data_IF_195586415340
#
_entry.id   IF_195586415340
#
_cell.length_a   1.000
_cell.length_b   1.000
_cell.length_c   1.000
_cell.angle_alpha   90.00
_cell.angle_beta   90.00
_cell.angle_gamma   90.00
#
_symmetry.space_group_name_H-M   'P 1'
#
loop_
_entity.id
_entity.type
_entity.pdbx_description
1 polymer ?
#
# COMPACT_ATOMS: atom_id res chain seq x y z
N UNK A 1 -4.13 -13.40 10.67
CA UNK A 1 -4.50 -11.96 10.94
C UNK A 1 -5.12 -11.35 10.05
N UNK A 2 -6.10 -11.07 9.37
CA UNK A 2 -5.75 -9.77 8.28
C UNK A 2 -5.00 -8.55 9.22
N UNK A 3 -4.52 -7.80 8.30
CA UNK A 3 -3.95 -6.22 8.96
C UNK A 3 -4.64 -5.40 8.55
N UNK A 4 -4.93 -4.17 9.20
CA UNK A 4 -5.57 -3.03 9.11
C UNK A 4 -5.46 -2.82 7.35
N UNK A 5 -4.95 -2.73 6.66
CA UNK A 5 -4.30 -2.68 5.47
C UNK A 5 -5.38 -3.12 4.79
N UNK A 6 -5.50 -4.44 4.76
CA UNK A 6 -5.68 -5.34 3.75
C UNK A 6 -7.29 -5.02 3.94
N UNK A 7 -7.92 -5.06 5.06
CA UNK A 7 -9.15 -4.54 5.40
C UNK A 7 -9.53 -3.11 4.80
N UNK A 8 -9.10 -2.23 4.93
CA UNK A 8 -9.28 -0.93 4.47
C UNK A 8 -9.10 -1.05 2.52
N UNK A 9 -8.11 -1.83 2.14
CA UNK A 9 -8.38 -2.39 0.67
C UNK A 9 -9.31 -3.17 0.62
N UNK A 10 -10.34 -3.78 1.22
CA UNK A 10 -11.14 -4.58 0.96
C UNK A 10 -12.16 -3.71 1.08
N UNK A 11 -12.22 -2.77 1.67
CA UNK A 11 -13.58 -1.93 2.05
C UNK A 11 -13.41 -0.49 0.63
N UNK A 12 -12.57 -0.65 0.20
CA UNK A 12 -12.22 0.26 -1.12
C UNK A 12 -12.70 -0.48 -2.05
N UNK A 13 -12.32 -1.80 -2.13
CA UNK A 13 -12.95 -2.55 -3.16
C UNK A 13 -14.58 -2.87 -3.33
N UNK A 14 -15.29 -3.06 -2.22
CA UNK A 14 -16.47 -2.98 -1.92
C UNK A 14 -17.17 -1.68 -2.38
N UNK A 15 -16.83 -0.43 -2.12
CA UNK A 15 -17.36 0.82 -2.57
C UNK A 15 -16.82 1.00 -4.07
N UNK A 16 -16.03 0.24 -4.70
CA UNK A 16 -15.73 0.63 -6.30
C UNK A 16 -17.15 -0.76 -7.23
N UNK A 17 -17.30 -1.77 -6.05
CA UNK A 17 -18.51 -2.86 -6.90
C UNK A 17 -19.86 -2.12 -6.33
N UNK A 18 -20.31 -1.10 -5.53
CA UNK A 18 -21.31 -0.66 -5.48
C UNK A 18 -21.84 -0.47 -6.67
N UNK A 19 -23.32 -0.94 -6.89
CA UNK A 19 -23.93 -0.66 -8.03
C UNK A 19 -24.70 0.75 -8.12
N UNK A 20 -24.70 1.38 -7.35
CA UNK A 20 -24.75 2.53 -6.80
C UNK A 20 -23.81 3.52 -6.89
N UNK A 21 -22.29 3.07 -7.36
CA UNK A 21 -21.21 4.07 -7.60
C UNK A 21 -21.16 4.81 -8.27
N UNK A 22 -22.15 4.83 -9.27
CA UNK A 22 -22.50 6.55 -10.15
C UNK A 22 -23.38 6.86 -9.86
N UNK A 23 -24.28 6.69 -8.91
CA UNK A 23 -25.49 7.38 -8.09
C UNK A 23 -24.74 8.22 -6.98
N UNK A 24 -23.89 7.72 -6.58
CA UNK A 24 -22.82 8.59 -5.09
C UNK A 24 -21.50 9.12 -5.93
N UNK A 25 -21.08 10.06 -6.55
CA UNK A 25 -20.49 10.84 -7.73
C UNK A 25 -19.00 11.03 -6.14
N UNK A 26 -19.44 10.56 -5.77
CA UNK A 26 -17.89 10.42 -4.39
C UNK A 26 -17.26 8.83 -4.13
N UNK A 27 -18.09 7.73 -4.69
CA UNK A 27 -17.58 6.73 -4.19
C UNK A 27 -16.08 5.88 -4.92
N UNK A 28 -16.03 6.69 -5.57
CA UNK A 28 -14.32 6.23 -5.85
C UNK A 28 -13.10 7.32 -5.54
N UNK A 29 -13.50 8.27 -4.99
CA UNK A 29 -12.43 9.43 -4.26
C UNK A 29 -13.09 8.76 -2.75
N UNK A 30 -13.64 8.32 -2.28
CA UNK A 30 -13.88 7.90 -0.52
C UNK A 30 -13.08 6.73 -0.60
N UNK A 31 -13.57 5.42 -1.84
CA UNK A 31 -12.10 4.45 -1.85
C UNK A 31 -10.75 4.51 -1.94
N UNK A 32 -10.64 5.60 -2.92
CA UNK A 32 -9.13 6.41 -2.57
C UNK A 32 -8.34 6.97 -1.75
N UNK A 33 -9.39 7.57 -0.46
CA UNK A 33 -9.00 7.49 0.80
C UNK A 33 -9.13 6.42 1.66
N UNK A 34 -10.23 5.08 1.37
CA UNK A 34 -9.13 4.36 2.42
C UNK A 34 -8.07 3.35 1.86
N UNK A 35 -8.07 3.63 0.50
CA UNK A 35 -6.98 2.86 0.13
C UNK A 35 -5.22 3.79 0.17
N UNK A 36 -5.81 5.05 0.42
CA UNK A 36 -4.43 5.53 0.82
C UNK A 36 -4.43 5.28 2.19
N UNK A 37 -5.24 5.38 3.37
CA UNK A 37 -4.90 5.14 4.47
C UNK A 37 -4.21 3.71 4.17
N UNK A 38 -4.38 2.74 3.83
CA UNK A 38 -3.94 1.50 4.01
C UNK A 38 -2.67 1.61 3.11
N UNK A 39 -2.05 2.00 2.53
CA UNK A 39 -1.05 2.77 2.04
C UNK A 39 0.20 3.21 3.33
N UNK A 40 -0.46 3.99 3.47
CA UNK A 40 0.20 4.82 5.01
C UNK A 40 0.42 3.96 6.11
N UNK A 41 -0.53 2.91 6.01
CA UNK A 41 -0.13 1.64 7.27
C UNK A 41 0.83 0.79 6.84
N UNK A 42 0.91 0.13 5.50
CA UNK A 42 2.01 -0.38 5.21
C UNK A 42 3.45 0.29 4.76
N UNK A 43 3.54 1.67 4.77
CA UNK A 43 4.07 2.43 4.72
C UNK A 43 4.93 2.49 5.90
N UNK A 44 4.12 2.67 6.87
CA UNK A 44 4.70 2.48 8.37
C UNK A 44 5.19 1.07 8.88
N UNK A 45 4.26 0.28 8.48
CA UNK A 45 4.95 -1.39 8.73
C UNK A 45 6.16 -1.48 7.64
N UNK A 46 6.97 -1.26 6.79
CA UNK A 46 7.57 -1.45 5.96
C UNK A 46 9.13 -0.62 6.99
N UNK A 47 8.84 0.95 7.18
CA UNK A 47 10.07 1.52 7.44
C UNK A 47 10.41 0.76 8.66
N UNK A 48 9.19 0.66 9.35
CA UNK A 48 9.37 -0.29 10.63
C UNK A 48 10.81 -1.45 10.43
N UNK A 49 10.13 -2.45 9.54
CA UNK A 49 10.82 -3.49 9.19
C UNK A 49 12.21 -3.33 8.94
N UNK A 50 12.81 -2.31 7.65
CA UNK A 50 13.87 -1.81 7.49
C UNK A 50 14.58 -1.08 8.29
N UNK A 51 13.95 -0.51 9.47
CA UNK A 51 15.19 0.51 10.10
C UNK A 51 15.29 -0.35 11.44
N UNK A 52 14.29 -1.41 11.40
CA UNK A 52 14.39 -2.10 12.83
C UNK A 52 14.06 -1.03 14.23
N UNK A 53 13.25 -0.27 13.88
CA UNK A 53 12.79 0.69 15.13
C UNK A 53 10.98 0.67 14.63
N UNK A 54 10.54 0.42 15.86
CA UNK A 54 8.80 0.11 15.71
C UNK A 54 8.30 1.43 15.51
N UNK A 55 8.58 2.65 15.22
CA UNK A 55 7.83 3.69 14.50
C UNK A 55 8.70 4.60 14.25
N UNK A 56 8.93 4.77 12.98
CA UNK A 56 9.25 5.96 12.25
C UNK A 56 8.48 7.13 12.48
N UNK A 57 8.91 8.56 13.69
CA UNK A 57 8.32 9.68 13.36
C UNK A 57 8.79 10.25 12.35
N UNK A 58 8.02 11.37 11.57
CA UNK A 58 8.16 11.77 10.37
C UNK A 58 6.80 11.93 10.12
N UNK A 59 6.97 13.14 8.68
CA UNK A 59 5.95 13.34 7.56
C UNK A 59 5.80 12.21 6.92
N UNK A 60 4.81 12.48 5.65
CA UNK A 60 4.66 10.82 5.19
C UNK A 60 5.56 10.60 4.01
N UNK A 61 6.23 12.05 3.47
CA UNK A 61 7.59 12.45 2.74
C UNK A 61 8.47 11.84 3.23
N UNK A 62 9.02 12.24 4.61
CA UNK A 62 10.00 11.39 5.19
C UNK A 62 10.23 9.54 5.28
N UNK A 63 9.01 9.17 5.44
CA UNK A 63 9.17 7.61 5.19
C UNK A 63 8.87 7.42 4.17
N UNK A 64 8.57 8.10 3.08
CA UNK A 64 8.54 7.63 1.49
C UNK A 64 10.44 8.07 1.08
N UNK A 65 11.43 8.69 1.84
CA UNK A 65 12.44 8.80 1.63
C UNK A 65 12.97 7.27 1.91
N UNK A 66 12.76 6.94 3.14
CA UNK A 66 13.51 5.78 3.75
C UNK A 66 13.00 4.85 2.91
N UNK A 67 12.17 4.85 2.67
CA UNK A 67 11.21 3.35 1.76
C UNK A 67 12.35 3.25 0.44
N UNK A 68 12.40 4.88 -0.14
CA UNK A 68 13.36 5.02 -1.42
C UNK A 68 14.60 4.39 -1.57
N UNK A 69 15.30 4.93 0.22
CA UNK A 69 16.50 4.36 -0.03
C UNK A 69 17.25 2.94 0.71
N UNK A 70 16.05 2.62 1.63
CA UNK A 70 16.61 1.44 1.78
C UNK A 70 15.51 0.36 1.02
N UNK A 71 14.73 0.38 0.84
CA UNK A 71 13.56 -1.02 0.46
C UNK A 71 14.38 -1.26 -1.01
N UNK A 72 14.64 -2.85 -1.58
CA UNK A 72 15.18 -2.79 -2.59
C UNK A 72 14.05 -4.02 -3.41
N UNK A 73 13.06 -4.29 -2.68
CA UNK A 73 11.43 -4.93 -2.72
C UNK A 73 11.06 -4.31 -4.18
N UNK A 74 10.02 -4.84 -5.22
CA UNK A 74 8.83 -4.58 -5.26
C UNK A 74 8.28 -3.63 -4.26
N UNK A 75 7.72 -3.47 -3.34
CA UNK A 75 7.02 -2.76 -2.47
C UNK A 75 6.87 -1.66 -2.65
N UNK A 76 8.53 -1.22 -2.36
CA UNK A 76 8.99 0.02 -2.00
C UNK A 76 8.87 0.76 -2.91
N UNK A 77 9.37 1.03 -4.42
CA UNK A 77 8.36 1.38 -5.45
C UNK A 77 6.69 2.12 -5.50
N UNK A 78 6.13 0.49 -5.28
CA UNK A 78 4.63 0.76 -5.35
C UNK A 78 3.96 1.63 -4.37
N UNK A 79 4.69 1.63 -3.08
CA UNK A 79 3.91 2.27 -2.08
C UNK A 79 4.82 3.76 -2.14
N UNK A 80 5.43 4.50 -3.01
CA UNK A 80 5.78 5.39 -3.11
C UNK A 80 4.64 5.66 -4.12
N UNK A 81 4.62 4.96 -5.01
CA UNK A 81 3.85 5.47 -6.23
C UNK A 81 2.40 5.39 -5.94
N UNK A 82 1.66 4.51 -5.49
CA UNK A 82 0.51 4.74 -4.91
C UNK A 82 0.30 5.70 -3.70
N UNK A 83 0.84 6.24 -2.80
CA UNK A 83 0.61 7.39 -1.95
C UNK A 83 0.56 8.42 -3.20
N UNK A 84 1.56 8.69 -4.05
CA UNK A 84 1.56 10.08 -4.50
C UNK A 84 0.17 10.12 -5.72
N UNK A 85 0.02 8.86 -6.23
CA UNK A 85 -1.58 9.09 -6.72
C UNK A 85 -2.56 9.25 -5.94
N UNK A 86 -2.71 8.62 -5.26
CA UNK A 86 -3.65 8.34 -4.28
C UNK A 86 -3.80 9.69 -3.52
N UNK A 87 -3.10 10.60 -3.20
CA UNK A 87 -2.75 11.71 -2.49
C UNK A 87 -3.21 12.46 -3.58
N UNK A 88 -3.26 12.75 -4.84
CA UNK A 88 -3.87 13.18 -5.89
C UNK A 88 -5.26 13.19 -6.37
N UNK A 89 -5.85 11.72 -6.17
CA UNK A 89 -7.08 11.16 -5.98
C UNK A 89 -8.12 11.49 -5.00
N UNK A 90 -7.51 12.19 -3.97
CA UNK A 90 -8.26 12.79 -2.95
C UNK A 90 -8.19 14.04 -2.39
N UNK A 91 -7.60 14.88 -3.45
CA UNK A 91 -7.88 16.58 -3.40
C UNK A 91 -8.77 16.95 -4.30
N UNK A 92 -9.69 17.81 -3.73
CA UNK A 92 -10.35 18.37 -4.29
C UNK A 92 -10.36 19.95 -4.78
N UNK A 93 -9.35 20.16 -6.03
CA UNK A 93 -9.41 21.39 -6.65
C UNK A 93 -10.89 21.58 -7.82
N UNK A 94 -11.18 22.92 -7.95
CA UNK A 94 -12.71 23.47 -8.28
C UNK A 94 -12.45 23.24 -9.88
N UNK A 95 -11.21 22.59 -10.60
CA UNK A 95 -11.61 22.16 -12.27
C UNK A 95 -11.09 20.54 -12.31
N UNK A 96 -10.76 20.03 -11.21
CA UNK A 96 -9.94 18.32 -11.25
C UNK A 96 -11.22 17.32 -11.23
N UNK A 97 -11.02 16.72 -12.12
CA UNK A 97 -12.13 15.69 -12.54
C UNK A 97 -11.48 14.47 -11.16
N UNK A 98 -13.24 13.77 -10.67
CA UNK A 98 -13.12 13.32 -9.86
C UNK A 98 -12.37 11.60 -10.24
N UNK A 99 -11.39 11.02 -9.19
CA UNK A 99 -10.75 9.89 -9.99
C UNK A 99 -11.46 8.54 -10.62
N UNK A 100 -11.43 8.10 -11.59
CA UNK A 100 -12.27 6.88 -12.01
C UNK A 100 -11.97 5.85 -11.16
N UNK A 101 -13.13 4.78 -11.32
CA UNK A 101 -13.50 3.21 -10.58
C UNK A 101 -11.61 2.64 -11.22
N UNK A 102 -11.73 2.50 -12.70
CA UNK A 102 -10.80 1.77 -13.03
C UNK A 102 -9.22 2.45 -12.57
N UNK A 103 -8.97 3.74 -12.35
CA UNK A 103 -7.66 4.54 -11.89
C UNK A 103 -7.64 3.91 -10.17
N UNK A 104 -8.70 3.72 -9.31
CA UNK A 104 -8.58 3.51 -8.20
C UNK A 104 -8.39 2.13 -8.17
N UNK A 105 -8.74 1.60 -8.97
CA UNK A 105 -9.10 -0.45 -9.03
C UNK A 105 -7.39 -0.40 -9.22
N UNK A 106 -6.96 -0.25 -10.40
CA UNK A 106 -5.54 0.12 -10.70
C UNK A 106 -4.70 0.26 -9.64
N UNK A 107 -4.90 1.10 -8.72
CA UNK A 107 -4.05 1.53 -7.64
C UNK A 107 -4.17 0.33 -6.32
N UNK A 108 -5.69 0.01 -6.15
CA UNK A 108 -5.05 -1.10 -5.01
C UNK A 108 -4.63 -2.34 -5.77
N UNK A 109 -5.44 -2.61 -6.96
CA UNK A 109 -3.97 -4.03 -7.07
C UNK A 109 -3.00 -4.11 -7.26
N UNK A 110 -2.40 -2.72 -7.95
CA UNK A 110 -0.74 -2.25 -7.44
C UNK A 110 -0.27 -2.74 -6.17
N UNK A 111 -0.86 -2.22 -5.17
CA UNK A 111 -0.36 -2.13 -3.81
C UNK A 111 -0.75 -3.66 -3.31
N UNK A 112 -1.80 -4.35 -3.48
CA UNK A 112 -2.19 -5.60 -3.42
C UNK A 112 -1.53 -6.81 -3.91
N UNK A 113 -0.73 -6.75 -5.88
CA UNK A 113 0.56 -6.84 -5.68
C UNK A 113 1.99 -7.46 -5.47
N UNK A 114 2.30 -6.30 -4.96
CA UNK A 114 3.45 -5.56 -4.87
C UNK A 114 4.01 -5.85 -3.58
N UNK A 115 2.91 -5.68 -2.58
CA UNK A 115 3.11 -5.78 -1.30
C UNK A 115 2.37 -6.65 -0.14
N UNK A 116 1.32 -7.12 -0.33
CA UNK A 116 0.90 -8.46 0.28
C UNK A 116 1.25 -10.09 -0.14
N UNK A 117 1.35 -9.94 -1.61
CA UNK A 117 1.69 -11.24 -2.30
C UNK A 117 2.83 -11.73 -1.92
N UNK A 118 3.60 -11.18 -1.41
CA UNK A 118 5.43 -11.24 -0.46
C UNK A 118 5.14 -12.13 0.87
N UNK A 119 4.08 -12.11 1.57
CA UNK A 119 4.03 -13.09 3.02
C UNK A 119 3.88 -14.41 2.94
N UNK A 120 3.83 -14.73 1.80
CA UNK A 120 3.40 -16.67 1.96
C UNK A 120 4.58 -17.16 1.27
N UNK A 121 5.83 -16.53 1.32
CA UNK A 121 7.13 -16.84 0.68
C UNK A 121 8.74 -17.24 1.62
N UNK A 122 8.39 -16.40 3.10
CA UNK A 122 9.55 -16.49 3.89
C UNK A 122 10.00 -17.93 4.72
N UNK A 123 8.48 -18.92 4.89
CA UNK A 123 8.64 -20.14 5.31
C UNK A 123 9.49 -21.24 5.15
N UNK A 124 10.68 -21.04 4.43
CA UNK A 124 11.27 -22.43 4.03
C UNK A 124 12.75 -21.61 3.18
N UNK A 125 13.64 -21.39 4.02
CA UNK A 125 15.01 -21.36 4.21
C UNK A 125 16.03 -22.30 5.31
N UNK A 126 15.66 -22.97 6.16
CA UNK A 126 17.01 -23.69 7.03
C UNK A 126 17.87 -23.54 6.77
N UNK A 127 19.09 -23.09 7.36
CA UNK A 127 20.74 -23.42 6.93
C UNK A 127 20.71 -24.92 7.11
N UNK A 128 21.32 -25.78 6.06
CA UNK A 128 21.83 -26.92 6.54
C UNK A 128 23.46 -26.49 7.03
N UNK A 129 23.48 -26.14 8.16
CA UNK A 129 24.89 -26.48 8.66
C UNK A 129 25.62 -27.44 8.79
N UNK A 130 26.83 -27.61 8.65
CA UNK A 130 27.50 -29.09 9.00
C UNK A 130 27.97 -30.09 7.94
N UNK A 131 29.22 -30.39 7.78
CA UNK A 131 29.85 -30.99 8.27
C UNK A 131 31.24 -30.90 7.46
N UNK A 132 32.29 -30.63 8.03
CA UNK A 132 34.01 -30.29 7.73
C UNK A 132 34.10 -32.19 7.84
N UNK A 133 34.91 -32.63 7.27
CA UNK A 133 35.55 -34.37 7.51
C UNK A 133 37.06 -34.33 6.76
N UNK A 134 38.10 -34.51 7.64
CA UNK A 134 39.13 -35.20 7.14
C UNK A 134 39.62 -35.86 6.24
#
# INVERSE_FOLDING_TARGET
MTSHAEVLLARAGRLLDSPHGTTLGNSARLAAFLARQAVEDLIDTRCAELTGVQTVIGTAKAKLAVLKSLDKTPAGPALIDAWHQLTGFCHHHAYQLSPTVAEVRAQCAAVERDCLAGASESSGAAPTGGTVGA
#
